data_IF_573848933732
#
_entry.id   IF_573848933732
#
_cell.length_a   1.000
_cell.length_b   1.000
_cell.length_c   1.000
_cell.angle_alpha   90.00
_cell.angle_beta   90.00
_cell.angle_gamma   90.00
#
_symmetry.space_group_name_H-M   'P 1'
#
loop_
_entity.id
_entity.type
_entity.pdbx_description
1 polymer ?
#
# COMPACT_ATOMS: atom_id res chain seq x y z
N UNK A 1 11.15 -8.48 12.91
CA UNK A 1 10.26 -7.44 12.12
C UNK A 1 9.77 -8.48 10.64
N UNK A 2 8.39 -9.00 10.94
CA UNK A 2 8.32 -9.93 9.80
C UNK A 2 7.80 -9.05 8.58
N UNK A 3 8.49 -9.06 7.35
CA UNK A 3 7.81 -8.47 5.98
C UNK A 3 6.21 -8.63 5.59
N UNK A 4 5.96 -9.81 6.34
CA UNK A 4 5.48 -10.86 5.65
C UNK A 4 4.02 -9.85 6.54
N UNK A 5 4.19 -9.42 7.69
CA UNK A 5 3.19 -9.31 9.20
C UNK A 5 3.09 -7.77 8.26
N UNK A 6 4.26 -6.79 7.70
CA UNK A 6 4.23 -5.37 7.44
C UNK A 6 3.18 -4.96 6.61
N UNK A 7 3.41 -6.21 5.08
CA UNK A 7 2.79 -6.63 4.20
C UNK A 7 0.99 -6.46 4.28
N UNK A 8 0.85 -7.72 5.43
CA UNK A 8 -0.62 -7.69 5.82
C UNK A 8 -1.32 -6.41 6.44
N UNK A 9 -0.82 -5.83 7.26
CA UNK A 9 -1.17 -4.89 7.79
C UNK A 9 -0.79 -3.45 6.69
N UNK A 10 -0.21 -3.47 6.34
CA UNK A 10 -0.68 -2.14 5.08
C UNK A 10 -2.01 -2.57 4.28
N UNK A 11 -1.86 -3.52 3.71
CA UNK A 11 -3.36 -3.83 3.03
C UNK A 11 -4.43 -3.52 3.77
N UNK A 12 -4.61 -4.57 5.42
CA UNK A 12 -5.78 -4.74 6.15
C UNK A 12 -6.21 -2.78 6.49
N UNK A 13 -5.58 -1.80 6.75
CA UNK A 13 -5.41 -0.37 7.20
C UNK A 13 -5.46 0.45 5.97
N UNK A 14 -5.59 -0.24 4.95
CA UNK A 14 -5.40 0.76 3.74
C UNK A 14 -4.41 1.64 3.51
N UNK A 15 -3.37 1.33 3.63
CA UNK A 15 -1.98 1.49 3.18
C UNK A 15 -1.53 1.44 1.43
N UNK A 16 -1.31 0.48 1.67
CA UNK A 16 -0.57 -0.58 -0.21
C UNK A 16 -1.67 -1.56 -0.82
N UNK A 17 -2.51 -1.65 -1.60
CA UNK A 17 -3.07 -2.63 -2.13
C UNK A 17 -2.14 -2.65 -3.74
N UNK A 18 -2.22 -4.39 -4.41
CA UNK A 18 -1.77 -4.86 -5.31
C UNK A 18 -2.20 -4.18 -6.42
N UNK A 19 -1.45 -3.62 -7.47
CA UNK A 19 -2.05 -2.60 -8.48
C UNK A 19 -2.67 -3.57 -9.21
N UNK A 20 -4.41 -3.33 -10.08
CA UNK A 20 -5.06 -4.16 -10.67
C UNK A 20 -5.63 -5.99 -10.13
N UNK A 21 -5.50 -5.70 -8.30
CA UNK A 21 -5.49 -7.12 -7.82
C UNK A 21 -7.23 -7.75 -8.09
N UNK A 22 -8.05 -7.57 -8.71
CA UNK A 22 -9.16 -7.77 -9.07
C UNK A 22 -8.94 -7.92 -10.94
N UNK A 23 -8.18 -8.10 -10.89
CA UNK A 23 -7.75 -8.83 -12.58
C UNK A 23 -5.94 -9.18 -12.18
N UNK A 24 -5.99 -10.36 -11.72
CA UNK A 24 -4.69 -11.13 -10.85
C UNK A 24 -3.20 -9.67 -10.90
N UNK A 25 -3.65 -8.71 -10.84
CA UNK A 25 -2.30 -7.51 -10.26
C UNK A 25 -1.39 -7.49 -11.52
N UNK A 26 -0.90 -6.56 -11.22
CA UNK A 26 0.52 -6.36 -12.12
C UNK A 26 1.41 -6.19 -11.33
N UNK A 27 2.22 -7.52 -11.62
CA UNK A 27 3.83 -7.52 -11.16
C UNK A 27 4.34 -5.90 -10.81
N UNK A 28 5.19 -6.07 -9.72
CA UNK A 28 5.84 -4.44 -9.57
C UNK A 28 4.93 -3.34 -9.50
N UNK A 29 3.58 -3.32 -9.63
CA UNK A 29 3.00 -2.04 -9.68
C UNK A 29 2.28 -2.12 -8.23
N UNK A 30 2.07 -0.85 -7.45
CA UNK A 30 1.07 -0.84 -6.50
C UNK A 30 0.65 0.45 -6.31
N UNK A 31 -0.70 0.21 -5.67
CA UNK A 31 -1.73 1.54 -5.10
C UNK A 31 -1.31 1.49 -3.85
N UNK A 32 -2.06 3.14 -3.87
CA UNK A 32 -1.86 3.97 -2.46
C UNK A 32 -3.82 4.05 -1.93
N UNK A 33 -3.69 3.40 -0.49
CA UNK A 33 -4.64 3.83 -0.36
C UNK A 33 -4.94 4.85 0.11
N UNK A 34 -6.44 5.14 0.96
CA UNK A 34 -6.49 6.32 1.72
C UNK A 34 -5.53 7.09 2.35
N UNK A 35 -5.03 5.81 3.66
CA UNK A 35 -3.88 5.90 4.81
C UNK A 35 -2.84 6.08 4.27
N UNK A 36 -2.36 5.51 3.26
CA UNK A 36 -1.37 5.18 2.71
C UNK A 36 -1.02 7.12 1.53
N UNK A 37 -2.08 7.39 0.63
CA UNK A 37 -2.05 8.89 0.52
C UNK A 37 -1.65 9.76 1.34
N UNK A 38 -2.28 9.45 2.11
CA UNK A 38 -2.31 10.62 3.46
C UNK A 38 -0.79 10.51 4.11
N UNK A 39 0.26 9.60 4.16
CA UNK A 39 1.14 9.33 5.02
C UNK A 39 2.21 9.45 3.80
N UNK A 40 2.03 9.10 2.32
CA UNK A 40 2.74 9.91 1.46
C UNK A 40 3.05 11.53 1.23
N UNK A 41 1.57 11.80 1.51
CA UNK A 41 1.90 13.66 1.71
C UNK A 41 2.33 14.20 2.82
N UNK A 42 2.24 13.52 4.08
CA UNK A 42 2.86 14.17 5.36
C UNK A 42 4.42 14.26 4.92
N UNK A 43 4.88 12.77 4.48
CA UNK A 43 6.69 12.50 4.24
C UNK A 43 6.76 13.88 3.23
N UNK A 44 6.26 13.72 1.82
CA UNK A 44 6.18 14.87 0.91
C UNK A 44 6.67 16.51 1.56
N UNK A 45 5.49 16.48 2.53
CA UNK A 45 5.63 18.04 2.77
C UNK A 45 6.57 18.27 4.07
N UNK A 46 7.39 17.14 4.57
CA UNK A 46 8.39 17.30 5.35
C UNK A 46 9.80 17.90 4.99
#
# INVERSE_FOLDING_TARGET
MDFKKLIAHSKEYGFIFQSSEIYDGLAAVYDYGPMGTELKNNIKQY
#
